data_IF_037268361492
#
_entry.id   IF_037268361492
#
_cell.length_a   1.000
_cell.length_b   1.000
_cell.length_c   1.000
_cell.angle_alpha   90.00
_cell.angle_beta   90.00
_cell.angle_gamma   90.00
#
_symmetry.space_group_name_H-M   'P 1'
#
loop_
_entity.id
_entity.type
_entity.pdbx_description
1 polymer ?
#
# COMPACT_ATOMS: atom_id res chain seq x y z
N UNK A 1 -23.93 60.24 -59.10
CA UNK A 1 -23.05 59.39 -58.05
C UNK A 1 -22.84 59.24 -57.06
N UNK A 2 -23.92 58.96 -56.19
CA UNK A 2 -23.96 58.58 -54.91
C UNK A 2 -22.88 57.67 -53.62
N UNK A 3 -22.28 58.01 -53.48
CA UNK A 3 -21.08 57.38 -52.56
C UNK A 3 -20.96 57.22 -51.05
N UNK A 4 -21.68 56.63 -50.83
CA UNK A 4 -21.38 55.76 -49.12
C UNK A 4 -20.43 56.44 -48.16
N UNK A 5 -20.48 57.41 -47.17
CA UNK A 5 -20.17 57.59 -45.73
C UNK A 5 -20.83 58.08 -44.54
N UNK A 6 -21.70 56.79 -44.45
CA UNK A 6 -21.96 57.08 -42.55
C UNK A 6 -21.99 55.11 -42.28
N UNK A 7 -20.96 55.39 -41.51
CA UNK A 7 -21.11 53.93 -40.76
C UNK A 7 -19.97 53.13 -40.09
N UNK A 8 -19.00 53.76 -40.13
CA UNK A 8 -17.35 53.75 -39.36
C UNK A 8 -17.20 54.28 -37.81
N UNK A 9 -17.62 55.25 -37.69
CA UNK A 9 -17.47 56.06 -36.39
C UNK A 9 -18.33 54.81 -34.99
N UNK A 10 -19.19 54.89 -35.14
CA UNK A 10 -20.41 54.03 -34.54
C UNK A 10 -19.52 53.30 -33.99
N UNK A 11 -19.47 52.42 -35.23
CA UNK A 11 -18.67 50.46 -34.90
C UNK A 11 -17.49 50.53 -34.12
N UNK A 12 -16.65 51.84 -34.14
CA UNK A 12 -15.23 51.89 -33.86
C UNK A 12 -14.86 52.41 -32.54
N UNK A 13 -16.04 53.29 -31.76
CA UNK A 13 -16.58 53.46 -30.66
C UNK A 13 -17.17 52.30 -29.59
N UNK A 14 -18.02 51.59 -30.69
CA UNK A 14 -18.79 50.38 -29.55
C UNK A 14 -17.01 49.45 -29.39
N UNK A 15 -16.28 49.37 -30.48
CA UNK A 15 -15.57 48.15 -30.19
C UNK A 15 -14.20 48.60 -29.07
N UNK A 16 -14.20 50.03 -29.10
CA UNK A 16 -13.61 50.90 -28.24
C UNK A 16 -14.08 50.18 -26.29
N UNK A 17 -14.98 50.44 -26.48
CA UNK A 17 -15.94 49.97 -25.17
C UNK A 17 -15.44 48.92 -24.76
N UNK A 18 -15.78 48.01 -25.60
CA UNK A 18 -15.69 46.41 -25.24
C UNK A 18 -14.10 46.06 -25.13
N UNK A 19 -13.43 46.85 -26.10
CA UNK A 19 -11.75 46.69 -25.42
C UNK A 19 -11.47 46.89 -24.22
N UNK A 20 -12.18 48.32 -23.32
CA UNK A 20 -11.98 48.61 -22.21
C UNK A 20 -12.34 48.02 -21.32
N UNK A 21 -13.45 47.33 -21.63
CA UNK A 21 -14.44 46.21 -20.72
C UNK A 21 -13.61 45.19 -20.15
N UNK A 22 -13.36 44.51 -21.36
CA UNK A 22 -12.03 43.17 -21.62
C UNK A 22 -10.60 43.76 -20.91
N UNK A 23 -10.16 44.88 -20.76
CA UNK A 23 -8.84 44.99 -20.13
C UNK A 23 -9.50 45.20 -18.62
N UNK A 24 -10.37 46.06 -18.27
CA UNK A 24 -11.01 45.88 -16.77
C UNK A 24 -11.29 44.55 -16.38
N UNK A 25 -11.42 44.01 -17.17
CA UNK A 25 -11.89 42.28 -16.56
C UNK A 25 -10.72 41.16 -16.45
N UNK A 26 -9.40 41.67 -17.79
CA UNK A 26 -8.77 41.12 -17.57
C UNK A 26 -7.91 41.06 -16.00
N UNK A 27 -7.09 42.73 -15.92
CA UNK A 27 -6.56 43.10 -14.96
C UNK A 27 -7.54 42.97 -13.32
N UNK A 28 -8.84 42.51 -13.27
CA UNK A 28 -9.58 42.00 -12.30
C UNK A 28 -9.01 40.80 -11.73
N UNK A 29 -8.87 39.89 -13.41
CA UNK A 29 -8.57 38.66 -13.12
C UNK A 29 -6.97 38.53 -12.55
N UNK A 30 -6.13 39.15 -13.43
CA UNK A 30 -4.86 38.67 -12.78
C UNK A 30 -4.55 39.69 -11.49
N UNK A 31 -5.37 40.42 -10.78
CA UNK A 31 -5.45 40.99 -9.43
C UNK A 31 -5.59 39.82 -8.48
N UNK A 32 -6.77 38.97 -8.79
CA UNK A 32 -7.40 37.81 -8.12
C UNK A 32 -6.31 36.51 -7.99
N UNK A 33 -5.57 36.39 -9.19
CA UNK A 33 -4.70 35.29 -9.37
C UNK A 33 -3.55 35.81 -8.40
N UNK A 34 -3.08 36.98 -8.92
CA UNK A 34 -1.89 37.20 -7.72
C UNK A 34 -2.15 36.83 -6.12
N UNK A 35 -3.58 37.64 -5.63
CA UNK A 35 -3.83 37.14 -4.64
C UNK A 35 -4.41 35.59 -3.93
N UNK A 36 -4.39 35.14 -4.71
CA UNK A 36 -4.59 33.25 -4.64
C UNK A 36 -3.27 32.43 -4.89
N UNK A 37 -2.10 33.15 -5.75
CA UNK A 37 -1.06 32.79 -5.56
C UNK A 37 -0.05 33.29 -4.25
N UNK A 38 -0.07 34.48 -3.50
CA UNK A 38 0.18 34.67 -2.62
C UNK A 38 -0.47 33.80 -1.17
N UNK A 39 -1.87 33.79 -1.55
CA UNK A 39 -2.06 32.89 -0.49
C UNK A 39 -1.47 31.16 -0.13
N UNK A 40 -1.49 30.60 -1.61
CA UNK A 40 -1.03 29.42 -2.12
C UNK A 40 0.26 29.23 -0.93
N UNK A 41 1.03 30.52 -1.32
CA UNK A 41 2.65 30.15 -1.23
C UNK A 41 2.52 30.41 0.12
N UNK A 42 2.07 31.51 0.85
CA UNK A 42 1.91 31.53 2.67
C UNK A 42 0.94 29.68 3.24
N UNK A 43 0.54 29.14 2.82
CA UNK A 43 0.15 27.76 3.23
C UNK A 43 0.47 26.86 2.85
N UNK A 44 1.69 26.76 1.88
CA UNK A 44 2.82 26.04 1.74
C UNK A 44 3.44 26.26 2.42
N UNK A 45 4.17 27.44 2.86
CA UNK A 45 5.35 27.65 4.05
C UNK A 45 5.04 27.64 5.22
N UNK A 46 3.38 27.73 5.53
CA UNK A 46 3.26 27.51 7.01
C UNK A 46 3.09 25.72 6.66
N UNK A 47 2.59 25.12 6.00
CA UNK A 47 2.60 23.30 6.34
C UNK A 47 4.40 23.38 6.02
N UNK A 48 4.98 23.70 5.63
CA UNK A 48 6.37 22.93 5.37
C UNK A 48 7.02 23.30 7.39
N UNK A 49 7.03 24.52 7.13
CA UNK A 49 7.57 24.98 8.82
C UNK A 49 6.56 23.86 9.86
N UNK A 50 5.48 23.50 10.12
CA UNK A 50 4.75 22.63 10.94
C UNK A 50 5.39 21.58 10.79
N UNK A 51 5.89 20.92 9.40
CA UNK A 51 6.88 19.80 9.58
C UNK A 51 7.94 19.64 9.66
N UNK A 52 8.58 20.94 9.41
CA UNK A 52 9.90 21.15 9.98
C UNK A 52 10.19 20.73 11.31
N UNK A 53 8.62 21.37 12.09
CA UNK A 53 8.58 21.67 13.92
C UNK A 53 8.35 20.28 14.66
N UNK A 54 7.72 19.65 13.68
CA UNK A 54 7.42 18.12 14.26
C UNK A 54 8.65 17.39 14.11
N UNK A 55 9.46 17.41 12.65
CA UNK A 55 10.63 16.81 12.66
C UNK A 55 11.27 17.12 13.66
N UNK A 56 11.86 18.04 14.36
CA UNK A 56 12.58 18.69 15.55
C UNK A 56 11.72 18.08 16.56
N UNK A 57 10.36 17.78 16.90
CA UNK A 57 9.99 17.68 17.83
C UNK A 57 10.51 15.88 18.34
N UNK A 58 10.07 15.10 17.14
CA UNK A 58 10.58 13.61 16.72
C UNK A 58 12.35 13.70 17.27
N UNK A 59 13.08 14.44 16.89
CA UNK A 59 14.09 14.11 16.80
C UNK A 59 14.82 14.59 18.25
N UNK A 60 13.69 15.27 19.26
CA UNK A 60 14.15 15.90 20.61
C UNK A 60 13.77 14.17 21.36
N UNK A 61 12.60 14.34 21.22
CA UNK A 61 11.52 13.05 21.69
C UNK A 61 12.21 11.63 21.67
N UNK A 62 13.21 11.27 20.16
CA UNK A 62 14.28 10.13 20.12
C UNK A 62 15.40 10.45 20.80
N UNK A 63 16.06 11.48 20.67
CA UNK A 63 16.85 11.91 21.94
C UNK A 63 16.78 11.62 23.33
N UNK A 64 15.54 11.77 23.85
CA UNK A 64 15.35 11.47 25.49
C UNK A 64 15.09 10.17 25.28
N UNK A 65 14.79 9.30 24.50
CA UNK A 65 14.62 7.97 24.51
C UNK A 65 15.73 7.48 24.56
N UNK A 66 16.98 7.83 23.87
CA UNK A 66 18.70 7.10 23.65
C UNK A 66 18.82 7.34 24.96
N UNK A 67 18.89 8.47 25.93
CA UNK A 67 19.11 8.84 27.17
C UNK A 67 19.04 7.88 28.36
N UNK A 68 17.16 7.57 28.46
CA UNK A 68 16.57 6.68 29.08
C UNK A 68 17.23 4.95 28.68
N UNK A 69 17.67 4.89 27.26
CA UNK A 69 17.80 3.81 27.22
C UNK A 69 19.42 3.21 28.23
N UNK A 70 20.43 4.60 27.70
CA UNK A 70 21.55 5.01 28.23
C UNK A 70 21.62 4.69 29.67
N UNK A 71 20.77 5.06 30.40
CA UNK A 71 20.53 4.80 31.86
C UNK A 71 20.14 3.68 31.94
N UNK A 72 18.91 2.70 31.49
CA UNK A 72 18.63 1.38 31.68
C UNK A 72 19.82 0.31 31.34
N UNK A 73 20.81 0.59 30.32
CA UNK A 73 21.99 -0.20 30.17
C UNK A 73 23.41 -0.13 31.61
N UNK A 74 23.25 0.87 31.77
CA UNK A 74 24.22 1.08 33.19
C UNK A 74 23.71 0.50 34.43
N UNK A 75 22.02 0.97 34.33
CA UNK A 75 21.10 -0.37 35.64
C UNK A 75 21.67 -1.84 35.06
N UNK A 76 21.40 -2.27 33.66
CA UNK A 76 21.75 -3.67 33.74
C UNK A 76 23.03 -4.18 34.27
N UNK A 77 24.51 -3.36 33.45
CA UNK A 77 25.73 -3.37 33.93
C UNK A 77 25.78 -3.53 35.16
N UNK A 78 25.55 -2.74 36.20
CA UNK A 78 25.21 -2.86 37.48
C UNK A 78 24.84 -4.17 38.43
N UNK A 79 23.82 -4.29 37.99
CA UNK A 79 23.14 -5.11 38.11
C UNK A 79 23.97 -6.80 37.51
N UNK A 80 24.60 -7.20 36.19
CA UNK A 80 25.16 -8.39 35.85
C UNK A 80 26.58 -8.31 36.80
N UNK A 81 27.03 -7.49 37.15
CA UNK A 81 28.73 -7.20 37.65
C UNK A 81 28.03 -7.41 39.57
N UNK A 82 26.68 -7.28 40.03
CA UNK A 82 26.06 -7.89 41.35
C UNK A 82 25.93 -9.40 41.02
N UNK A 83 25.63 -10.03 39.98
CA UNK A 83 25.47 -11.16 39.49
C UNK A 83 27.00 -12.08 39.77
N UNK A 84 27.70 -11.54 39.10
CA UNK A 84 28.82 -11.66 38.55
C UNK A 84 29.71 -12.13 40.08
N UNK A 85 29.53 -11.61 41.08
CA UNK A 85 30.59 -11.87 42.21
C UNK A 85 31.69 -10.82 42.47
N UNK A 86 31.31 -9.58 41.99
CA UNK A 86 32.48 -8.97 42.18
C UNK A 86 32.49 -7.83 43.08
N UNK A 87 32.49 -7.91 44.10
CA UNK A 87 33.18 -7.22 45.45
C UNK A 87 32.90 -7.53 46.86
N UNK A 88 34.03 -7.81 47.12
CA UNK A 88 33.78 -8.14 48.97
C UNK A 88 33.29 -7.14 49.76
N UNK A 89 32.11 -7.52 50.71
CA UNK A 89 32.25 -7.12 52.34
C UNK A 89 32.19 -5.46 52.76
N UNK A 90 31.29 -4.82 53.35
CA UNK A 90 30.41 -3.79 54.18
C UNK A 90 31.03 -3.20 54.63
N UNK A 91 30.53 -2.76 55.47
CA UNK A 91 29.34 -2.94 56.69
C UNK A 91 27.76 -2.04 57.30
N UNK A 92 26.48 -3.24 56.88
CA UNK A 92 25.51 -2.79 57.85
C UNK A 92 24.62 -1.98 58.69
N UNK A 93 23.72 -1.68 58.08
CA UNK A 93 22.35 -1.12 58.76
C UNK A 93 20.81 -1.69 58.65
N UNK A 94 20.29 -3.08 59.17
CA UNK A 94 19.68 -2.90 60.30
C UNK A 94 17.92 -2.97 59.78
N UNK A 95 17.47 -3.98 59.57
CA UNK A 95 15.94 -4.47 60.29
C UNK A 95 14.97 -4.18 58.55
N UNK A 96 14.32 -5.25 58.32
CA UNK A 96 13.19 -6.32 59.34
C UNK A 96 13.06 -7.85 58.49
N UNK A 97 13.06 -8.78 58.83
CA UNK A 97 12.31 -10.13 58.37
C UNK A 97 10.77 -10.23 58.72
N UNK A 98 10.31 -10.61 57.05
CA UNK A 98 9.45 -11.58 57.18
C UNK A 98 9.60 -12.37 56.38
N UNK A 99 9.76 -14.20 56.66
CA UNK A 99 9.53 -14.93 55.96
C UNK A 99 8.50 -15.37 55.41
N UNK A 100 8.23 -16.16 54.11
CA UNK A 100 7.76 -17.22 54.12
C UNK A 100 8.96 -18.41 52.86
N UNK A 101 8.58 -19.54 53.08
CA UNK A 101 9.69 -20.97 53.17
C UNK A 101 8.14 -21.19 51.55
N UNK A 102 9.81 -21.60 50.35
CA UNK A 102 9.54 -22.49 49.49
C UNK A 102 11.10 -23.39 49.29
N UNK A 103 10.28 -24.84 49.10
CA UNK A 103 11.87 -25.72 49.25
C UNK A 103 11.69 -25.61 47.63
N UNK A 104 12.71 -26.02 47.18
CA UNK A 104 13.41 -27.14 45.74
C UNK A 104 14.01 -27.80 46.11
N UNK A 105 14.62 -28.69 45.10
CA UNK A 105 13.87 -29.53 44.02
C UNK A 105 14.57 -31.66 44.14
N UNK A 106 14.58 -32.38 43.09
CA UNK A 106 15.10 -32.69 42.42
C UNK A 106 15.20 -33.21 41.25
N UNK A 107 15.65 -32.90 39.97
CA UNK A 107 15.64 -33.64 38.98
C UNK A 107 16.77 -34.96 38.35
N UNK A 108 17.01 -35.64 37.17
CA UNK A 108 15.95 -36.71 36.73
C UNK A 108 16.56 -37.85 36.55
N UNK A 109 16.51 -38.92 35.97
CA UNK A 109 17.15 -39.97 35.67
C UNK A 109 16.23 -41.16 34.69
N UNK A 110 16.83 -41.53 33.25
CA UNK A 110 16.25 -41.31 32.05
C UNK A 110 15.53 -42.83 31.48
N UNK A 111 15.95 -43.33 30.49
CA UNK A 111 15.83 -43.97 29.13
C UNK A 111 14.64 -44.60 28.39
N UNK A 112 14.34 -44.84 27.82
CA UNK A 112 15.41 -45.17 26.04
C UNK A 112 14.57 -44.70 25.07
N UNK A 113 15.15 -44.84 23.40
CA UNK A 113 15.08 -45.41 22.55
C UNK A 113 14.47 -46.81 21.66
N UNK A 114 13.92 -47.27 21.09
CA UNK A 114 14.18 -48.08 19.92
C UNK A 114 14.06 -47.53 18.63
N UNK A 115 15.06 -47.76 17.80
CA UNK A 115 15.43 -49.19 16.83
C UNK A 115 14.48 -49.08 15.49
N UNK A 116 15.04 -48.81 14.21
CA UNK A 116 15.08 -49.01 13.07
C UNK A 116 14.17 -50.46 12.47
N UNK A 117 12.84 -50.25 11.93
CA UNK A 117 12.98 -51.88 11.29
C UNK A 117 12.66 -51.48 9.68
N UNK A 118 13.43 -52.57 8.91
CA UNK A 118 13.24 -52.04 7.28
C UNK A 118 12.47 -53.28 6.52
N UNK A 119 11.63 -52.49 5.54
CA UNK A 119 10.94 -53.37 4.36
C UNK A 119 9.86 -54.86 4.60
N UNK A 120 8.79 -54.32 4.12
CA UNK A 120 8.24 -54.96 3.35
C UNK A 120 7.02 -54.49 2.05
N UNK A 121 7.14 -54.60 0.92
CA UNK A 121 6.07 -54.35 -0.30
C UNK A 121 4.72 -55.09 0.16
N UNK A 122 3.49 -54.44 -0.23
CA UNK A 122 2.02 -54.73 -0.73
C UNK A 122 1.54 -53.86 -1.63
N UNK A 123 1.44 -54.09 -2.39
CA UNK A 123 0.01 -52.88 -3.83
C UNK A 123 -0.71 -53.66 -3.73
N UNK A 124 -2.02 -53.03 -4.46
CA UNK A 124 -3.23 -53.06 -4.70
C UNK A 124 -4.37 -52.86 -3.97
N UNK A 125 -5.11 -52.08 -3.67
CA UNK A 125 -6.01 -51.63 -4.67
C UNK A 125 -6.61 -50.36 -5.19
N UNK A 126 -6.40 -49.27 -6.07
CA UNK A 126 -6.99 -48.23 -5.99
C UNK A 126 -8.96 -48.50 -5.77
N UNK A 127 -9.40 -47.14 -5.98
CA UNK A 127 -9.67 -46.13 -6.66
C UNK A 127 -10.30 -44.85 -5.88
N UNK A 128 -10.06 -43.54 -6.69
CA UNK A 128 -10.48 -42.43 -6.82
C UNK A 128 -10.00 -41.54 -5.99
N UNK A 129 -8.99 -40.49 -6.57
CA UNK A 129 -8.58 -39.60 -6.97
C UNK A 129 -9.91 -38.17 -6.20
N UNK A 130 -9.01 -37.88 -4.86
CA UNK A 130 -9.16 -36.97 -4.26
C UNK A 130 -8.19 -35.95 -4.78
N UNK A 131 -8.63 -35.03 -5.77
CA UNK A 131 -7.96 -33.98 -6.06
C UNK A 131 -7.10 -33.14 -5.50
N UNK A 132 -5.57 -33.74 -5.00
CA UNK A 132 -4.31 -32.95 -4.52
C UNK A 132 -5.03 -31.58 -5.16
N UNK A 133 -5.13 -30.01 -3.89
CA UNK A 133 -5.27 -29.07 -4.42
C UNK A 133 -3.45 -28.80 -4.75
N UNK A 134 -3.28 -28.46 -5.63
CA UNK A 134 -1.75 -27.91 -5.93
C UNK A 134 -2.15 -26.44 -5.70
N UNK A 135 -0.89 -26.29 -4.77
CA UNK A 135 -1.21 -24.45 -4.33
C UNK A 135 -0.80 -23.56 -5.45
N UNK A 136 -1.65 -22.96 -6.20
CA UNK A 136 -1.13 -22.09 -7.17
C UNK A 136 -0.18 -21.17 -6.97
N UNK A 137 0.71 -21.22 -7.71
CA UNK A 137 1.67 -20.54 -7.79
C UNK A 137 0.92 -18.73 -7.50
N UNK A 138 1.69 -18.01 -6.90
CA UNK A 138 1.42 -17.10 -6.91
C UNK A 138 2.41 -15.76 -6.51
N UNK A 139 3.03 -14.62 -7.58
CA UNK A 139 3.24 -13.46 -7.36
C UNK A 139 4.00 -13.40 -6.19
N UNK A 140 5.40 -13.44 -5.59
CA UNK A 140 5.95 -13.26 -4.00
C UNK A 140 5.65 -11.59 -3.65
N UNK A 141 5.18 -10.69 -4.54
CA UNK A 141 4.95 -9.50 -4.15
C UNK A 141 3.19 -9.29 -3.90
N UNK A 142 2.75 -10.46 -4.80
CA UNK A 142 1.38 -9.99 -3.92
C UNK A 142 0.76 -11.30 -2.81
N UNK A 143 1.44 -12.10 -2.34
CA UNK A 143 2.01 -12.72 -1.61
C UNK A 143 2.19 -12.64 -0.19
N UNK A 144 3.18 -10.90 -0.31
CA UNK A 144 4.15 -10.13 0.95
C UNK A 144 2.65 -9.19 1.44
N UNK A 145 1.98 -8.90 0.28
CA UNK A 145 0.59 -8.00 0.35
C UNK A 145 -0.33 -8.69 0.83
N UNK A 146 -0.60 -10.12 0.93
CA UNK A 146 -1.96 -11.28 1.04
C UNK A 146 -1.40 -11.13 2.90
N UNK A 147 -0.16 -11.22 3.16
CA UNK A 147 0.48 -11.24 4.76
C UNK A 147 -0.32 -10.20 5.68
N UNK A 148 -0.30 -9.22 4.82
CA UNK A 148 -0.87 -7.75 5.93
C UNK A 148 -2.45 -8.05 5.34
N UNK A 149 -3.14 -8.10 4.19
CA UNK A 149 -4.34 -7.99 4.06
C UNK A 149 -4.94 -9.21 3.34
N UNK A 150 -5.23 -10.44 3.50
CA UNK A 150 -5.58 -11.60 2.76
C UNK A 150 -6.58 -11.81 1.81
N UNK A 151 -7.14 -10.25 1.32
CA UNK A 151 -8.44 -10.49 1.05
C UNK A 151 -7.56 -9.29 -0.67
N UNK A 152 -6.81 -9.94 -0.77
CA UNK A 152 -6.26 -8.42 -2.21
C UNK A 152 -6.30 -9.44 -3.34
N UNK A 153 -7.09 -9.35 -3.97
CA UNK A 153 -7.38 -9.42 -5.43
C UNK A 153 -5.94 -9.68 -6.50
N UNK A 154 -5.36 -8.26 -6.52
CA UNK A 154 -4.24 -7.81 -7.07
C UNK A 154 -3.60 -6.77 -6.61
N UNK A 155 -2.28 -6.70 -6.93
CA UNK A 155 -1.48 -5.06 -6.74
C UNK A 155 -1.15 -4.19 -8.10
N UNK A 156 -0.77 -2.76 -7.48
CA UNK A 156 -0.10 -2.23 -8.30
C UNK A 156 1.06 -1.71 -7.56
N UNK A 157 2.22 -1.78 -8.51
CA UNK A 157 3.77 -1.32 -7.77
C UNK A 157 4.40 0.03 -8.98
N UNK A 158 5.47 0.67 -8.76
CA UNK A 158 5.63 1.58 -9.37
C UNK A 158 7.01 1.73 -8.93
N UNK A 159 8.21 2.39 -10.47
CA UNK A 159 9.62 2.39 -10.24
C UNK A 159 9.59 3.40 -9.17
N UNK A 160 9.20 4.23 -8.85
CA UNK A 160 9.38 5.88 -8.45
C UNK A 160 9.61 5.36 -6.94
N UNK A 161 8.75 4.12 -6.36
CA UNK A 161 8.44 3.92 -4.87
C UNK A 161 8.50 2.44 -4.33
N UNK A 162 8.73 2.36 -3.55
CA UNK A 162 7.94 1.09 -2.86
C UNK A 162 6.95 0.58 -2.51
N UNK A 163 6.06 1.40 -2.47
CA UNK A 163 4.91 1.38 -1.56
C UNK A 163 3.95 0.90 -2.98
N UNK A 164 3.05 -0.34 -2.56
CA UNK A 164 2.11 -0.68 -3.08
C UNK A 164 0.97 -0.19 -3.07
N UNK A 165 0.08 -0.22 -4.25
CA UNK A 165 -1.49 0.05 -3.97
C UNK A 165 -2.25 -0.91 -3.98
N UNK A 166 -2.73 -1.62 -3.11
CA UNK A 166 -3.75 -2.50 -2.35
C UNK A 166 -5.46 -2.32 -3.20
N UNK A 167 -5.92 -3.59 -4.23
CA UNK A 167 -7.25 -4.00 -4.38
C UNK A 167 -7.35 -5.22 -3.69
N UNK A 168 -7.90 -4.44 -2.95
CA UNK A 168 -9.06 -5.20 -1.70
C UNK A 168 -10.31 -5.47 -2.02
N UNK A 169 -10.85 -7.04 -1.87
CA UNK A 169 -12.13 -7.45 -2.37
C UNK A 169 -12.49 -7.00 -0.91
N UNK A 170 -13.82 -6.52 -0.57
CA UNK A 170 -14.14 -6.75 0.45
C UNK A 170 -15.14 -8.15 0.40
N UNK A 171 -15.46 -8.93 1.55
CA UNK A 171 -16.18 -9.92 1.61
C UNK A 171 -16.77 -9.96 2.45
N UNK A 172 -18.13 -10.55 2.27
CA UNK A 172 -19.42 -10.26 3.87
C UNK A 172 -20.24 -11.61 3.44
N UNK A 173 -19.59 -12.79 4.29
CA UNK A 173 -20.51 -14.18 4.30
C UNK A 173 -20.16 -14.88 2.78
N UNK A 174 -18.73 -14.81 2.75
CA UNK A 174 -18.60 -15.66 1.38
C UNK A 174 -18.48 -15.23 0.01
N UNK A 175 -19.26 -14.02 0.01
CA UNK A 175 -19.83 -13.28 -0.64
C UNK A 175 -19.10 -11.67 -1.50
N UNK A 176 -18.92 -11.26 -2.12
CA UNK A 176 -18.61 -9.74 -2.28
C UNK A 176 -19.38 -9.01 -1.85
N UNK A 177 -19.51 -7.66 -1.09
CA UNK A 177 -19.96 -7.04 -0.57
C UNK A 177 -20.46 -6.34 -2.27
N UNK A 178 -22.12 -6.15 -1.99
CA UNK A 178 -22.48 -5.58 -2.61
C UNK A 178 -22.79 -4.04 -3.03
N UNK A 179 -22.57 -3.41 -1.79
CA UNK A 179 -22.38 -2.35 -1.92
C UNK A 179 -20.98 -1.34 -1.88
N UNK A 180 -19.93 -1.66 -1.60
CA UNK A 180 -18.55 -1.90 -1.79
C UNK A 180 -17.21 -3.14 -1.63
N UNK A 181 -18.08 -3.49 -3.17
CA UNK A 181 -17.19 -5.04 -2.89
C UNK A 181 -15.43 -4.73 -3.38
N UNK A 182 -15.12 -3.59 -3.56
CA UNK A 182 -13.85 -3.28 -3.94
C UNK A 182 -13.19 -2.13 -2.35
N UNK A 183 -12.00 -2.07 -2.19
CA UNK A 183 -11.43 -0.93 -1.61
C UNK A 183 -10.53 -1.01 -2.13
N UNK A 184 -9.56 0.56 -2.19
CA UNK A 184 -8.13 0.30 -2.84
C UNK A 184 -7.71 1.85 -2.09
N UNK A 185 -6.16 1.21 -1.90
CA UNK A 185 -5.48 2.34 -0.20
C UNK A 185 -4.34 1.65 -1.40
N UNK A 186 -3.00 2.53 0.08
CA UNK A 186 -1.60 2.27 -0.27
C UNK A 186 -1.17 1.34 1.38
N UNK A 187 -0.38 0.63 0.63
CA UNK A 187 0.45 0.35 2.06
C UNK A 187 2.20 0.95 1.55
N UNK A 188 2.68 1.64 2.69
CA UNK A 188 3.60 2.35 2.83
C UNK A 188 4.63 1.52 2.93
N UNK A 189 5.31 0.76 1.99
CA UNK A 189 6.50 0.11 2.83
C UNK A 189 7.94 0.37 2.43
N UNK A 190 7.79 2.26 1.96
CA UNK A 190 8.91 2.98 2.11
C UNK A 190 9.01 3.25 3.15
N UNK A 191 8.12 3.05 4.38
CA UNK A 191 8.76 4.09 5.63
C UNK A 191 9.01 2.57 6.74
N UNK A 192 9.12 2.60 7.94
CA UNK A 192 9.79 1.54 8.92
C UNK A 192 8.66 0.39 9.26
N UNK A 193 9.66 -0.17 9.63
CA UNK A 193 8.40 -2.05 9.08
C UNK A 193 7.74 -2.17 9.94
N UNK A 194 6.91 -3.94 10.26
CA UNK A 194 5.64 -3.89 10.09
C UNK A 194 5.15 -3.00 11.74
N UNK A 195 3.80 -2.84 12.10
CA UNK A 195 3.14 -2.39 10.89
C UNK A 195 3.13 -1.65 9.80
N UNK A 196 2.90 -2.28 8.84
CA UNK A 196 3.41 -0.86 7.23
C UNK A 196 2.39 0.06 7.77
N UNK A 197 2.36 1.47 7.63
CA UNK A 197 1.23 2.60 7.70
C UNK A 197 0.77 2.33 6.50
N UNK A 198 -0.73 2.50 6.49
CA UNK A 198 -1.80 2.51 4.93
C UNK A 198 -2.73 4.04 5.29
N UNK A 199 -2.70 4.31 3.93
CA UNK A 199 -3.02 5.65 3.51
C UNK A 199 -4.22 5.26 2.43
N UNK A 200 -5.26 6.08 2.49
CA UNK A 200 -6.48 6.12 1.51
C UNK A 200 -6.25 6.81 0.04
N UNK A 201 -6.38 6.92 -0.98
CA UNK A 201 -6.48 7.50 -2.25
C UNK A 201 -6.67 8.99 -2.15
N UNK A 202 -5.90 9.85 -1.97
CA UNK A 202 -6.45 11.15 -2.44
C UNK A 202 -6.99 11.33 -3.68
N UNK A 203 -8.06 12.42 -3.89
CA UNK A 203 -9.03 12.45 -5.07
C UNK A 203 -8.47 12.66 -6.04
N UNK A 204 -7.17 13.02 -6.82
CA UNK A 204 -6.17 12.99 -7.82
C UNK A 204 -5.87 11.42 -8.22
N UNK A 205 -5.43 10.70 -7.49
CA UNK A 205 -4.81 9.65 -7.53
C UNK A 205 -6.36 8.38 -7.86
N UNK A 206 -7.46 9.35 -7.37
CA UNK A 206 -8.46 8.05 -7.34
C UNK A 206 -9.46 8.50 -8.62
N UNK A 207 -8.98 9.92 -8.88
CA UNK A 207 -9.56 10.27 -10.79
C UNK A 207 -8.92 10.03 -11.53
N UNK A 208 -7.47 9.68 -11.64
CA UNK A 208 -6.87 9.93 -12.75
C UNK A 208 -5.91 8.36 -13.05
N UNK A 209 -4.88 7.69 -11.46
CA UNK A 209 -4.21 6.87 -11.80
C UNK A 209 -4.54 5.43 -11.05
N UNK A 210 -5.24 5.38 -9.94
CA UNK A 210 -5.81 3.74 -9.34
C UNK A 210 -7.08 3.83 -8.91
N UNK A 211 -7.45 4.94 -9.17
CA UNK A 211 -8.84 4.92 -8.58
C UNK A 211 -9.71 3.53 -9.91
N UNK A 212 -10.68 3.08 -9.13
CA UNK A 212 -11.91 2.17 -10.37
C UNK A 212 -13.25 1.65 -10.16
N UNK A 213 -13.78 2.15 -11.04
CA UNK A 213 -15.10 1.70 -11.20
C UNK A 213 -16.03 0.28 -10.93
N UNK A 214 -16.69 -0.26 -9.87
CA UNK A 214 -17.11 -1.65 -10.13
C UNK A 214 -18.11 -1.01 -10.29
N UNK A 215 -18.46 -2.38 -11.08
CA UNK A 215 -20.08 -2.79 -11.42
C UNK A 215 -20.65 -4.37 -11.71
N UNK A 216 -21.38 -4.23 -10.53
CA UNK A 216 -22.15 -5.76 -10.43
C UNK A 216 -22.25 -6.84 -12.05
N UNK A 217 -22.14 -7.45 -12.55
CA UNK A 217 -22.36 -8.40 -13.82
C UNK A 217 -23.34 -9.74 -13.34
N UNK A 218 -23.39 -9.73 -12.12
CA UNK A 218 -24.19 -11.14 -11.88
C UNK A 218 -23.09 -11.81 -11.36
N UNK A 219 -23.95 -12.98 -10.17
CA UNK A 219 -23.28 -14.26 -10.09
C UNK A 219 -22.31 -13.77 -9.15
N UNK A 220 -22.04 -13.00 -8.56
CA UNK A 220 -21.34 -12.41 -7.22
C UNK A 220 -19.82 -12.49 -8.13
N UNK A 221 -20.07 -11.65 -9.01
CA UNK A 221 -19.04 -11.09 -9.83
C UNK A 221 -18.95 -9.60 -10.35
N UNK A 222 -18.14 -8.82 -9.94
CA UNK A 222 -17.99 -7.21 -10.11
C UNK A 222 -17.00 -6.86 -11.65
N UNK A 223 -17.54 -6.53 -12.71
CA UNK A 223 -16.59 -5.85 -13.66
C UNK A 223 -15.92 -4.44 -12.51
N UNK A 224 -14.42 -4.07 -12.93
CA UNK A 224 -13.82 -3.50 -11.72
C UNK A 224 -12.90 -2.89 -13.47
N UNK A 225 -12.97 -1.61 -13.68
CA UNK A 225 -12.60 -0.36 -14.36
C UNK A 225 -11.46 0.36 -14.06
N UNK A 226 -10.07 -0.07 -14.61
CA UNK A 226 -8.97 1.19 -13.51
C UNK A 226 -9.25 2.72 -14.46
N UNK A 227 -9.12 3.35 -13.85
CA UNK A 227 -8.93 4.79 -14.17
C UNK A 227 -8.18 4.88 -15.08
N UNK A 228 -6.76 4.59 -15.34
CA UNK A 228 -5.76 4.51 -16.05
C UNK A 228 -5.58 3.81 -16.81
N UNK A 229 -6.31 2.40 -16.81
CA UNK A 229 -6.37 1.24 -17.90
C UNK A 229 -7.99 0.97 -18.26
N UNK A 230 -8.37 1.86 -19.09
CA UNK A 230 -10.00 1.69 -19.78
C UNK A 230 -10.09 0.74 -20.59
N UNK A 231 -9.01 0.33 -21.21
CA UNK A 231 -9.14 -0.85 -22.05
C UNK A 231 -9.02 -2.04 -21.35
N UNK A 232 -8.88 -2.13 -20.79
CA UNK A 232 -8.49 -3.67 -19.30
C UNK A 232 -10.12 -3.73 -19.26
N UNK A 233 -10.91 -4.67 -19.14
CA UNK A 233 -11.89 -5.36 -18.36
C UNK A 233 -11.28 -6.19 -17.34
N UNK A 234 -10.96 -5.44 -16.09
CA UNK A 234 -11.38 -7.33 -14.91
C UNK A 234 -12.15 -7.21 -14.32
N UNK A 235 -12.56 -8.78 -14.06
CA UNK A 235 -13.13 -9.23 -13.15
C UNK A 235 -13.04 -9.69 -11.90
N UNK A 236 -13.49 -8.79 -10.75
CA UNK A 236 -13.16 -9.48 -9.37
C UNK A 236 -14.55 -10.52 -9.01
N UNK A 237 -13.90 -11.61 -7.99
CA UNK A 237 -14.84 -12.36 -7.40
C UNK A 237 -14.27 -13.09 -6.33
N UNK A 238 -15.09 -14.01 -5.46
CA UNK A 238 -14.83 -14.70 -5.03
C UNK A 238 -14.67 -16.35 -5.39
N UNK A 239 -13.35 -16.46 -4.87
CA UNK A 239 -13.17 -18.28 -5.46
C UNK A 239 -13.56 -19.10 -4.75
N UNK A 240 -14.02 -18.81 -3.45
CA UNK A 240 -14.31 -19.69 -1.88
C UNK A 240 -13.60 -20.01 -0.96
N UNK A 241 -12.42 -19.36 -1.29
CA UNK A 241 -11.17 -18.83 -0.56
C UNK A 241 -10.43 -17.82 0.01
N UNK A 242 -10.51 -17.36 -1.64
CA UNK A 242 -9.94 -15.61 -1.12
C UNK A 242 -10.37 -14.96 -2.61
N UNK A 243 -10.24 -13.46 -2.51
CA UNK A 243 -10.40 -12.33 -3.69
C UNK A 243 -10.11 -12.38 -4.79
N UNK A 244 -10.39 -13.26 -5.49
CA UNK A 244 -9.43 -13.17 -6.97
C UNK A 244 -9.78 -12.40 -8.06
N UNK A 245 -8.58 -11.54 -8.97
CA UNK A 245 -9.18 -10.61 -10.49
C UNK A 245 -8.65 -11.77 -11.49
N UNK A 246 -9.62 -12.02 -12.60
CA UNK A 246 -9.40 -12.07 -13.70
C UNK A 246 -9.23 -11.25 -14.81
N UNK A 247 -8.43 -11.75 -15.76
CA UNK A 247 -8.51 -10.28 -17.27
C UNK A 247 -7.96 -11.19 -18.35
N UNK A 248 -7.66 -10.37 -19.21
CA UNK A 248 -7.08 -10.56 -20.32
C UNK A 248 -5.55 -10.31 -20.35
N UNK A 249 -4.51 -11.18 -20.51
CA UNK A 249 -3.13 -10.71 -20.61
C UNK A 249 -2.70 -11.75 -21.80
N UNK A 250 -1.42 -10.66 -22.59
CA UNK A 250 -0.97 -11.20 -23.73
C UNK A 250 -2.02 -11.85 -24.34
N UNK A 251 -3.10 -11.73 -24.55
CA UNK A 251 -3.85 -12.71 -25.42
C UNK A 251 -5.10 -13.74 -24.98
N UNK A 252 -4.46 -14.01 -23.67
CA UNK A 252 -5.07 -15.24 -23.21
C UNK A 252 -6.16 -14.80 -21.91
N UNK A 253 -7.24 -15.31 -22.54
CA UNK A 253 -8.13 -14.93 -21.41
C UNK A 253 -8.44 -14.98 -20.26
N UNK A 254 -9.31 -15.16 -19.37
CA UNK A 254 -9.49 -15.61 -17.90
C UNK A 254 -8.08 -15.96 -16.72
N UNK A 255 -7.05 -15.37 -17.13
CA UNK A 255 -5.83 -15.28 -16.31
C UNK A 255 -5.96 -14.18 -14.84
N UNK A 256 -5.54 -15.15 -13.88
CA UNK A 256 -5.40 -14.28 -12.76
C UNK A 256 -4.33 -12.97 -12.62
N UNK A 257 -5.23 -12.18 -12.48
CA UNK A 257 -4.59 -10.74 -12.58
C UNK A 257 -3.87 -10.37 -10.83
N UNK A 258 -2.34 -10.47 -10.90
CA UNK A 258 -1.81 -10.58 -9.74
C UNK A 258 -1.31 -9.39 -9.25
N UNK A 259 -0.01 -8.44 -10.37
CA UNK A 259 -0.01 -8.04 -10.15
C UNK A 259 0.71 -6.67 -11.84
N UNK A 260 0.42 -5.40 -11.12
CA UNK A 260 0.75 -4.84 -12.33
C UNK A 260 2.20 -3.71 -11.77
N UNK A 261 3.08 -3.85 -12.50
CA UNK A 261 4.23 -2.59 -12.41
C UNK A 261 4.19 -1.46 -13.05
N UNK A 262 4.45 -0.45 -13.07
CA UNK A 262 4.10 0.70 -13.82
C UNK A 262 5.90 1.31 -13.90
N UNK A 263 6.32 1.17 -15.04
CA UNK A 263 7.59 2.21 -15.50
C UNK A 263 7.04 3.33 -15.60
N UNK A 264 7.56 3.97 -14.61
CA UNK A 264 7.54 5.74 -14.98
C UNK A 264 8.63 6.65 -14.95
N UNK A 265 8.73 7.48 -15.77
CA UNK A 265 9.89 8.29 -15.67
C UNK A 265 9.41 10.20 -15.06
N UNK A 266 9.65 10.96 -14.90
CA UNK A 266 9.49 12.34 -14.72
C UNK A 266 9.95 13.44 -15.92
N UNK A 267 9.43 13.66 -16.73
CA UNK A 267 9.63 14.59 -17.36
C UNK A 267 9.16 16.31 -18.01
N UNK A 268 9.43 17.07 -17.80
CA UNK A 268 8.86 18.57 -17.64
C UNK A 268 7.84 18.60 -15.74
N UNK A 269 8.45 18.05 -15.07
CA UNK A 269 7.98 17.45 -13.61
C UNK A 269 6.71 16.91 -14.10
N UNK A 270 5.97 16.63 -14.99
CA UNK A 270 4.79 15.14 -14.95
C UNK A 270 5.18 13.77 -15.71
N UNK A 271 4.69 12.94 -14.66
CA UNK A 271 4.86 11.54 -14.50
C UNK A 271 4.38 11.24 -16.15
N UNK A 272 5.66 10.59 -16.86
CA UNK A 272 5.53 9.93 -17.94
C UNK A 272 5.76 8.38 -17.78
N UNK A 273 4.62 7.77 -18.03
CA UNK A 273 4.56 6.27 -17.99
C UNK A 273 5.43 5.65 -19.47
N UNK A 274 6.73 4.68 -19.31
CA UNK A 274 7.85 4.06 -20.04
C UNK A 274 6.83 2.88 -20.79
N UNK A 275 6.81 2.18 -19.57
CA UNK A 275 6.04 0.79 -20.03
C UNK A 275 4.99 0.18 -18.38
N UNK A 276 4.30 -0.76 -18.84
CA UNK A 276 3.25 -1.45 -18.33
C UNK A 276 3.35 -2.90 -18.22
N UNK A 277 4.06 -3.52 -16.84
CA UNK A 277 4.04 -4.82 -16.89
C UNK A 277 3.07 -5.68 -16.31
N UNK A 278 2.66 -6.49 -16.84
CA UNK A 278 1.26 -7.28 -16.03
C UNK A 278 1.79 -8.66 -15.78
N UNK A 279 2.13 -9.22 -14.64
CA UNK A 279 1.69 -10.48 -14.48
C UNK A 279 0.63 -10.93 -13.93
N UNK A 280 0.22 -12.05 -14.28
CA UNK A 280 -1.01 -13.09 -14.05
C UNK A 280 -0.45 -14.78 -13.61
N UNK A 281 -1.45 -15.27 -13.39
CA UNK A 281 -1.02 -17.15 -13.43
C UNK A 281 -2.67 -17.34 -13.92
N UNK A 282 -2.60 -18.60 -15.26
CA UNK A 282 -3.35 -19.34 -15.80
C UNK A 282 -3.93 -19.98 -14.93
N UNK A 283 -4.98 -20.34 -14.25
CA UNK A 283 -5.58 -21.02 -13.53
C UNK A 283 -6.15 -22.30 -13.84
N UNK A 284 -6.09 -22.77 -15.29
CA UNK A 284 -6.00 -24.42 -16.19
C UNK A 284 -4.96 -24.68 -16.54
N UNK A 285 -3.67 -23.73 -17.00
CA UNK A 285 -2.34 -24.61 -17.44
C UNK A 285 -1.89 -24.56 -16.15
N UNK A 286 -2.14 -23.60 -15.08
CA UNK A 286 -0.57 -23.37 -14.05
C UNK A 286 0.25 -22.85 -14.59
N UNK A 287 0.08 -22.00 -15.78
CA UNK A 287 1.34 -21.22 -16.12
C UNK A 287 1.25 -20.11 -15.63
N UNK A 288 2.37 -19.20 -15.60
CA UNK A 288 2.95 -17.84 -15.27
C UNK A 288 2.23 -17.17 -16.41
N UNK A 289 1.57 -16.30 -16.62
CA UNK A 289 1.56 -15.23 -18.31
C UNK A 289 2.26 -14.08 -17.56
N UNK A 290 2.79 -13.36 -18.65
CA UNK A 290 3.08 -11.94 -18.61
C UNK A 290 2.85 -11.40 -19.50
N UNK A 291 2.27 -9.60 -19.50
CA UNK A 291 2.04 -8.91 -20.72
C UNK A 291 3.26 -7.64 -20.74
N UNK A 292 4.52 -7.37 -21.65
CA UNK A 292 4.89 -5.71 -21.32
C UNK A 292 3.91 -4.95 -22.38
N UNK A 293 3.39 -3.99 -22.00
CA UNK A 293 2.87 -2.79 -22.82
C UNK A 293 3.41 -1.16 -22.87
N UNK A 294 3.77 -1.21 -24.24
CA UNK A 294 3.96 0.53 -24.49
C UNK A 294 2.63 1.41 -24.42
N UNK A 295 2.86 2.75 -23.48
CA UNK A 295 1.66 3.43 -23.39
C UNK A 295 1.08 3.75 -24.79
#
# INVERSE_FOLDING_TARGET
MSSWIWGTDDTVDQANLVVQSLQSELDERQTTIEVLERALRREKQQHLQDLQDEVEELRQRRQALAREMMEIDVLLASKEAFLNGSLDKKPRSTKKAKARETPSPPEPEPVPSPAYVELQSEQVDEPQEEAAIVPIPCNPELTKVREVDPSTAFIIQRSNNANTVVYKGNVVKDSLDSKAPLHIYWIMYALQGPPYPTEELNMIERNTAYGASCTSIGDNQFEVALASLKDRSIILFFDGTIVRAKTVINGQRDVYLERVYVQSTTSWGLPKVEYVEIFGFDPATKEIVYEKKLP
#
